data_IF_885908378751
#
_entry.id   IF_885908378751
#
_cell.length_a   1.000
_cell.length_b   1.000
_cell.length_c   1.000
_cell.angle_alpha   90.00
_cell.angle_beta   90.00
_cell.angle_gamma   90.00
#
_symmetry.space_group_name_H-M   'P 1'
#
loop_
_entity.id
_entity.type
_entity.pdbx_description
1 polymer ?
#
# COMPACT_ATOMS: atom_id res chain seq x y z
N UNK A 1 -6.30 -3.15 25.63
CA UNK A 1 -6.20 -1.61 26.26
C UNK A 1 -4.78 -1.07 27.24
N UNK A 2 -4.66 0.00 26.74
CA UNK A 2 -3.54 0.33 27.03
C UNK A 2 -3.65 1.74 27.66
N UNK A 3 -3.36 2.46 28.99
CA UNK A 3 -3.21 3.25 29.84
C UNK A 3 -1.81 3.59 30.22
N UNK A 4 -1.89 5.05 30.32
CA UNK A 4 -0.98 5.75 30.67
C UNK A 4 -0.66 5.68 32.15
N UNK A 5 0.33 5.11 32.87
CA UNK A 5 0.35 5.11 34.36
C UNK A 5 1.55 6.14 34.70
N UNK A 6 1.21 6.72 36.04
CA UNK A 6 2.36 7.99 36.34
C UNK A 6 2.36 7.99 38.11
N UNK A 7 3.43 8.47 38.33
CA UNK A 7 3.10 8.32 39.99
C UNK A 7 2.84 9.78 40.09
N UNK A 8 1.67 10.74 40.80
CA UNK A 8 1.44 11.40 41.31
C UNK A 8 1.30 11.83 42.98
N UNK A 9 1.45 12.96 43.85
CA UNK A 9 1.36 13.48 44.30
C UNK A 9 -0.21 13.63 44.99
N UNK A 10 -0.38 14.05 46.30
CA UNK A 10 -1.88 14.13 46.50
C UNK A 10 -2.33 15.40 45.34
N UNK A 11 -1.80 16.29 45.68
CA UNK A 11 -1.60 17.87 45.22
C UNK A 11 -1.57 17.58 43.47
N UNK A 12 -1.48 16.59 43.00
CA UNK A 12 -1.49 16.36 41.53
C UNK A 12 0.08 16.48 40.92
N UNK A 13 0.44 16.92 41.45
CA UNK A 13 2.23 17.15 40.75
C UNK A 13 2.49 15.78 40.11
N UNK A 14 2.75 15.56 38.84
CA UNK A 14 3.57 14.44 38.56
C UNK A 14 4.61 14.09 38.82
N UNK A 15 5.33 12.70 39.65
CA UNK A 15 6.26 13.01 40.08
C UNK A 15 6.97 11.49 39.76
N UNK A 16 8.45 11.16 39.65
CA UNK A 16 9.34 10.07 39.01
C UNK A 16 8.56 8.57 39.68
N UNK A 17 8.69 7.43 39.16
CA UNK A 17 7.89 6.86 39.49
C UNK A 17 8.64 5.86 40.55
N UNK A 18 9.75 5.93 41.03
CA UNK A 18 10.79 5.59 42.30
C UNK A 18 10.12 6.08 43.35
N UNK A 19 9.06 7.24 43.67
CA UNK A 19 8.33 7.63 44.85
C UNK A 19 7.33 7.05 45.01
N UNK A 20 6.38 6.26 44.09
CA UNK A 20 5.27 5.40 44.34
C UNK A 20 6.09 4.14 44.93
N UNK A 21 5.26 3.49 45.36
CA UNK A 21 5.48 1.77 45.83
C UNK A 21 5.00 1.10 44.58
N UNK A 22 6.33 0.66 43.62
CA UNK A 22 6.47 -0.42 42.28
C UNK A 22 5.20 -1.74 42.66
N UNK A 23 5.52 -2.05 44.09
CA UNK A 23 4.69 -3.50 44.12
C UNK A 23 2.86 -2.81 43.87
N UNK A 24 2.49 -1.68 44.04
CA UNK A 24 1.30 -1.49 43.05
C UNK A 24 0.84 -0.65 42.30
N UNK A 25 2.28 -0.59 41.66
CA UNK A 25 2.16 -0.18 40.38
C UNK A 25 0.60 -1.01 38.95
N UNK A 26 -0.02 -0.42 38.83
CA UNK A 26 -0.72 -0.91 38.17
C UNK A 26 -0.20 -0.94 36.69
N UNK A 27 -0.90 -2.09 35.72
CA UNK A 27 -0.92 -2.28 34.56
C UNK A 27 -0.94 -1.38 33.52
N UNK A 28 0.05 -0.96 33.08
CA UNK A 28 -0.40 -0.07 31.80
C UNK A 28 -1.09 -0.80 30.22
N UNK A 29 -0.98 -2.26 30.79
CA UNK A 29 -1.20 -2.85 29.39
C UNK A 29 -1.81 -3.48 30.35
N UNK A 30 -3.24 -3.80 29.75
CA UNK A 30 -4.25 -4.50 30.03
C UNK A 30 -4.32 -6.15 29.02
N UNK A 31 -3.56 -6.99 29.29
CA UNK A 31 -4.13 -7.96 28.43
C UNK A 31 -5.58 -8.47 27.92
N UNK A 32 -6.21 -7.87 27.19
CA UNK A 32 -7.39 -8.79 27.40
C UNK A 32 -7.41 -9.90 26.61
N UNK A 33 -7.00 -10.61 27.78
CA UNK A 33 -7.26 -12.37 27.58
C UNK A 33 -8.39 -12.67 28.33
N UNK A 34 -8.99 -13.40 27.47
CA UNK A 34 -9.76 -14.46 28.40
C UNK A 34 -11.44 -13.79 28.02
N UNK A 35 -11.74 -12.59 28.14
CA UNK A 35 -13.00 -11.86 27.93
C UNK A 35 -13.20 -10.80 27.46
N UNK A 36 -13.56 -10.60 26.26
CA UNK A 36 -13.68 -9.80 25.44
C UNK A 36 -13.51 -8.46 25.42
N UNK A 37 -12.11 -8.66 24.49
CA UNK A 37 -11.71 -7.27 23.93
C UNK A 37 -12.67 -6.62 23.08
N UNK A 38 -12.43 -5.08 23.27
CA UNK A 38 -13.48 -4.83 22.34
C UNK A 38 -13.28 -4.94 20.42
N UNK A 39 -13.63 -4.71 19.62
CA UNK A 39 -13.32 -5.43 18.51
C UNK A 39 -12.32 -4.13 17.52
N UNK A 40 -11.39 -4.37 17.17
CA UNK A 40 -10.67 -3.56 16.86
C UNK A 40 -10.19 -3.48 14.70
N UNK A 41 -10.13 -2.45 14.21
CA UNK A 41 -9.94 -2.60 12.78
C UNK A 41 -8.82 -2.97 12.84
N UNK A 42 -8.60 -4.13 11.62
CA UNK A 42 -7.16 -4.86 11.03
C UNK A 42 -7.15 -4.60 9.68
N UNK A 43 -5.90 -3.78 8.83
CA UNK A 43 -5.51 -3.70 7.91
C UNK A 43 -4.86 -4.55 7.65
N UNK A 44 -5.12 -5.74 6.45
CA UNK A 44 -4.35 -6.55 5.85
C UNK A 44 -3.38 -5.64 5.33
N UNK A 45 -2.27 -6.34 4.63
CA UNK A 45 -1.15 -5.67 3.26
C UNK A 45 -1.80 -5.37 2.27
N UNK A 46 -1.37 -4.28 1.77
CA UNK A 46 -2.08 -3.92 0.34
C UNK A 46 -1.22 -4.62 -0.57
N UNK A 47 -2.69 -5.03 -1.85
CA UNK A 47 -2.22 -5.80 -2.75
C UNK A 47 -1.83 -4.59 -3.87
N UNK A 48 -1.25 -5.51 -4.87
CA UNK A 48 -0.34 -4.88 -5.45
C UNK A 48 -0.96 -3.65 -6.49
N UNK A 49 -0.38 -2.72 -7.00
CA UNK A 49 -1.12 -1.65 -7.53
C UNK A 49 -1.75 -2.21 -8.90
N UNK A 50 -2.89 -2.01 -9.46
CA UNK A 50 -3.84 -2.31 -10.09
C UNK A 50 -3.38 -2.02 -11.62
N UNK A 51 -2.26 -1.20 -11.80
CA UNK A 51 -1.65 -0.28 -12.90
C UNK A 51 -0.15 -0.99 -13.22
N UNK A 52 0.56 -1.44 -14.01
CA UNK A 52 2.36 -1.75 -13.73
C UNK A 52 3.15 -0.89 -15.15
N UNK A 53 2.74 0.49 -14.77
CA UNK A 53 3.15 1.60 -14.95
C UNK A 53 2.27 3.11 -15.06
N UNK A 54 2.92 3.99 -14.37
CA UNK A 54 2.60 5.34 -14.07
C UNK A 54 1.17 5.09 -12.91
N UNK A 55 0.42 6.47 -12.90
CA UNK A 55 -0.58 6.25 -11.58
C UNK A 55 -1.45 5.28 -11.50
N UNK A 56 -1.57 4.65 -10.28
CA UNK A 56 -2.85 3.75 -9.93
C UNK A 56 -3.24 3.77 -8.86
N UNK A 57 -3.62 2.64 -8.66
CA UNK A 57 -4.34 2.51 -6.98
C UNK A 57 -4.91 0.94 -6.77
N UNK A 58 -3.84 1.20 -5.66
CA UNK A 58 -4.03 -0.19 -4.92
C UNK A 58 -4.64 -0.29 -3.75
N UNK A 59 -5.57 -1.21 -3.43
CA UNK A 59 -6.43 -1.92 -2.04
C UNK A 59 -6.12 -2.68 -1.20
N UNK A 60 -6.73 -3.16 0.06
CA UNK A 60 -6.40 -3.49 0.96
C UNK A 60 -7.87 -4.10 1.80
N UNK A 61 -7.52 -5.47 2.58
CA UNK A 61 -8.82 -5.64 2.92
C UNK A 61 -8.56 -5.09 4.64
N UNK A 62 -9.74 -4.55 4.90
CA UNK A 62 -10.05 -3.84 6.42
C UNK A 62 -11.08 -4.96 7.00
N UNK A 63 -10.47 -5.50 8.21
CA UNK A 63 -11.75 -6.03 8.77
C UNK A 63 -11.57 -5.93 10.07
N UNK A 64 -13.22 -5.95 10.92
CA UNK A 64 -13.31 -5.94 12.14
C UNK A 64 -12.55 -7.46 12.74
N UNK A 65 -12.36 -7.30 13.67
CA UNK A 65 -11.78 -8.61 14.66
C UNK A 65 -11.99 -8.40 15.88
N UNK A 66 -12.13 -9.25 16.78
CA UNK A 66 -12.65 -8.78 18.39
C UNK A 66 -12.84 -10.68 18.53
N UNK A 67 -12.40 -10.92 19.91
CA UNK A 67 -12.64 -12.07 20.66
C UNK A 67 -13.52 -12.36 20.78
N UNK A 68 -14.73 -13.66 20.44
CA UNK A 68 -15.91 -14.16 20.77
C UNK A 68 -16.13 -15.78 21.46
N UNK A 69 -15.70 -16.39 22.41
CA UNK A 69 -16.28 -17.39 22.85
C UNK A 69 -14.22 -18.06 23.19
N UNK A 70 -13.20 -17.15 23.04
CA UNK A 70 -12.14 -17.03 23.49
C UNK A 70 -11.12 -17.38 22.06
N UNK A 71 -12.04 -17.20 20.78
CA UNK A 71 -11.13 -17.24 19.39
C UNK A 71 -11.48 -15.99 18.65
N UNK A 72 -10.29 -15.29 18.05
CA UNK A 72 -10.40 -14.30 17.21
C UNK A 72 -11.63 -14.64 16.10
N UNK A 73 -12.66 -13.76 15.70
CA UNK A 73 -13.34 -13.56 14.92
C UNK A 73 -13.19 -12.67 13.94
N UNK A 74 -13.89 -12.26 13.09
CA UNK A 74 -14.29 -12.09 11.86
C UNK A 74 -15.50 -11.02 12.52
N UNK A 75 -15.90 -9.26 13.11
CA UNK A 75 -16.76 -9.31 13.42
C UNK A 75 -17.64 -8.22 12.46
N UNK A 76 -18.75 -7.48 12.80
CA UNK A 76 -19.71 -6.90 11.68
C UNK A 76 -18.90 -5.48 12.00
N UNK A 77 -18.98 -4.38 11.03
CA UNK A 77 -18.20 -3.53 11.03
C UNK A 77 -18.76 -2.03 11.58
N UNK A 78 -19.99 -2.55 12.20
CA UNK A 78 -20.68 -1.80 13.31
C UNK A 78 -20.11 -1.97 14.96
N UNK A 79 -19.09 -3.16 14.98
CA UNK A 79 -19.12 -3.28 16.19
C UNK A 79 -17.22 -2.35 16.63
N UNK A 80 -17.27 -2.80 15.46
CA UNK A 80 -15.70 -1.29 15.33
C UNK A 80 -15.84 -0.25 15.21
N UNK A 81 -15.42 0.88 15.77
CA UNK A 81 -15.25 2.50 15.90
C UNK A 81 -15.39 3.10 14.57
N UNK A 82 -16.23 3.45 13.67
CA UNK A 82 -16.27 4.09 12.44
C UNK A 82 -14.67 5.23 12.02
N UNK A 83 -14.37 5.65 13.49
CA UNK A 83 -13.50 6.78 13.48
C UNK A 83 -12.03 6.55 12.88
N UNK A 84 -11.66 5.13 13.57
CA UNK A 84 -10.62 4.49 13.66
C UNK A 84 -10.30 3.60 11.76
N UNK A 85 -11.48 3.32 11.51
CA UNK A 85 -11.15 2.64 10.36
C UNK A 85 -10.25 2.96 9.34
N UNK A 86 -9.43 2.06 8.91
CA UNK A 86 -8.37 2.40 8.01
C UNK A 86 -9.08 2.53 6.40
N UNK A 87 -8.30 3.62 5.72
CA UNK A 87 -8.44 3.48 4.35
C UNK A 87 -8.22 1.91 3.47
N UNK A 88 -9.12 1.62 2.95
CA UNK A 88 -9.02 0.30 2.24
C UNK A 88 -8.81 0.81 0.57
N UNK A 89 -7.89 1.62 -0.01
CA UNK A 89 -7.62 2.39 -0.99
C UNK A 89 -6.56 3.42 -0.91
N UNK A 90 -5.61 3.07 -1.76
CA UNK A 90 -4.40 4.45 -2.00
C UNK A 90 -3.52 4.48 -3.10
N UNK A 91 -3.16 5.85 -3.90
CA UNK A 91 -2.51 6.30 -4.61
C UNK A 91 -1.40 5.09 -4.94
N UNK A 92 -0.81 4.15 -5.72
CA UNK A 92 0.31 3.83 -6.08
C UNK A 92 1.02 4.62 -7.52
N UNK A 93 2.33 4.76 -7.62
CA UNK A 93 3.08 5.07 -8.93
C UNK A 93 4.08 4.13 -9.02
N UNK A 94 4.15 3.83 -10.18
CA UNK A 94 4.60 2.90 -11.10
C UNK A 94 5.75 3.02 -11.74
N UNK A 95 6.49 2.61 -12.63
CA UNK A 95 7.67 3.19 -13.61
C UNK A 95 6.59 3.68 -14.55
N UNK A 96 6.88 4.84 -15.45
CA UNK A 96 6.39 5.47 -16.49
C UNK A 96 6.30 4.46 -17.47
N UNK A 97 5.17 4.84 -17.90
CA UNK A 97 4.43 4.20 -19.48
C UNK A 97 5.45 4.74 -20.44
N UNK A 98 6.05 3.27 -21.18
CA UNK A 98 6.34 3.82 -22.25
C UNK A 98 5.63 3.56 -23.75
N UNK A 99 5.37 4.34 -24.50
CA UNK A 99 4.80 4.52 -25.84
C UNK A 99 5.34 4.34 -26.88
N UNK A 100 5.16 3.61 -27.90
CA UNK A 100 5.61 3.52 -29.63
C UNK A 100 5.14 4.47 -29.84
N UNK A 101 5.43 6.04 -31.16
CA UNK A 101 4.84 6.85 -31.66
C UNK A 101 5.58 6.63 -33.21
N UNK A 102 4.81 6.49 -33.91
CA UNK A 102 5.19 5.76 -35.26
C UNK A 102 4.68 7.50 -36.25
N UNK A 103 5.25 7.69 -36.93
CA UNK A 103 5.34 8.82 -38.44
C UNK A 103 4.12 8.19 -38.96
N UNK A 104 3.48 9.03 -39.82
CA UNK A 104 2.54 8.71 -41.31
C UNK A 104 3.69 7.61 -41.84
N UNK A 105 3.22 6.83 -42.56
CA UNK A 105 3.95 6.04 -43.48
C UNK A 105 4.17 7.25 -44.91
N UNK A 106 5.56 7.36 -45.11
CA UNK A 106 5.65 7.91 -46.26
C UNK A 106 5.85 7.29 -47.38
N UNK A 107 4.60 7.72 -48.60
CA UNK A 107 4.29 7.27 -49.90
C UNK A 107 5.13 7.53 -50.84
N UNK A 108 6.81 6.93 -50.26
CA UNK A 108 8.04 7.01 -51.24
C UNK A 108 8.05 5.45 -51.12
N UNK A 109 6.88 4.54 -52.21
CA UNK A 109 7.41 3.07 -52.70
C UNK A 109 8.76 3.23 -52.73
N UNK A 110 10.18 3.15 -51.99
CA UNK A 110 11.10 2.22 -52.29
C UNK A 110 11.10 1.20 -51.33
N UNK A 111 10.49 0.13 -51.90
CA UNK A 111 10.49 -1.35 -51.70
C UNK A 111 11.70 -1.22 -51.52
N UNK A 112 13.03 -1.28 -50.27
CA UNK A 112 14.37 -2.16 -50.45
C UNK A 112 13.48 -3.42 -50.64
N UNK A 113 13.64 -3.69 -51.74
CA UNK A 113 13.89 -5.73 -51.75
C UNK A 113 15.43 -5.67 -51.52
N UNK A 114 15.21 -6.35 -50.39
CA UNK A 114 16.69 -6.63 -49.88
C UNK A 114 17.14 -8.33 -50.66
N UNK A 115 16.57 -8.29 -51.74
CA UNK A 115 17.06 -9.13 -52.75
C UNK A 115 18.65 -9.79 -52.47
N UNK A 116 18.43 -11.49 -51.70
CA UNK A 116 19.69 -12.34 -51.75
C UNK A 116 20.03 -12.28 -52.90
N UNK A 117 20.61 -11.58 -53.85
CA UNK A 117 21.46 -11.73 -54.93
C UNK A 117 22.81 -11.12 -55.42
N UNK A 118 23.83 -12.10 -54.65
CA UNK A 118 25.01 -12.11 -54.74
C UNK A 118 25.53 -10.95 -55.69
N UNK A 119 26.59 -10.29 -55.32
CA UNK A 119 27.82 -9.83 -56.82
C UNK A 119 27.30 -8.11 -56.96
N UNK A 120 28.38 -7.31 -56.39
CA UNK A 120 29.05 -6.09 -56.62
C UNK A 120 28.72 -4.94 -57.33
N UNK A 121 29.47 -3.22 -57.42
CA UNK A 121 28.32 -2.57 -57.40
C UNK A 121 28.45 -1.61 -59.24
N UNK A 122 27.84 -0.37 -59.06
CA UNK A 122 28.10 0.64 -59.98
C UNK A 122 27.29 0.22 -61.30
N UNK A 123 26.46 1.19 -62.15
CA UNK A 123 26.54 2.54 -62.35
C UNK A 123 25.08 2.84 -62.97
N UNK A 124 24.76 4.25 -62.54
CA UNK A 124 24.91 5.40 -64.00
C UNK A 124 23.48 6.32 -63.18
N UNK A 125 24.49 7.58 -63.67
CA UNK A 125 23.65 9.02 -63.29
C UNK A 125 22.06 8.91 -63.84
N UNK A 126 21.54 9.94 -63.16
CA UNK A 126 20.41 11.33 -63.31
C UNK A 126 20.15 10.87 -64.83
N UNK A 127 18.47 11.07 -65.08
CA UNK A 127 18.31 12.56 -65.07
C UNK A 127 16.78 13.02 -64.55
N UNK A 128 16.42 14.11 -63.71
CA UNK A 128 15.52 14.89 -64.07
C UNK A 128 14.72 14.57 -65.08
N UNK A 129 13.25 14.27 -64.49
CA UNK A 129 11.82 15.33 -64.70
C UNK A 129 10.98 15.72 -64.12
#
# INVERSE_FOLDING_TARGET
MIRHVYCKTSDGKVVPESQCNQENKPLAIHPCGEKECPPSWIAQDWEKCNTTCGRGVKKRTVLCMGISGGRNKIQKPEDCDAAQKPVEESTCFERPCFKWYTTPWSEDKQVMVIGLISGYPNLLQDPKL
#
